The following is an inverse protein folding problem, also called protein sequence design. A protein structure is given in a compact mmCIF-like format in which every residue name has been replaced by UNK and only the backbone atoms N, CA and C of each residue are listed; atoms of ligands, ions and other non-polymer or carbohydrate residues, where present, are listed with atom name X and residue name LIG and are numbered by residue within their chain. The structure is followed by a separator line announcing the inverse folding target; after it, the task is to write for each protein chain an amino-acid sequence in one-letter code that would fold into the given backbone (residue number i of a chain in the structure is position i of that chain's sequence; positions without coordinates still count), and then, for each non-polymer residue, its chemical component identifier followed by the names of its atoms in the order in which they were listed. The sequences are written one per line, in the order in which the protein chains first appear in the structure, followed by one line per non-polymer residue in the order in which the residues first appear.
data_IF_347260108820
#
_entry.id   IF_347260108820
#
_cell.length_a   1.000
_cell.length_b   1.000
_cell.length_c   1.000
_cell.angle_alpha   90.00
_cell.angle_beta   90.00
_cell.angle_gamma   90.00
#
_symmetry.space_group_name_H-M   'P 1'
#
loop_
_entity.id
_entity.type
_entity.pdbx_description
1 polymer ?
#
# COMPACT_ATOMS: atom_id res chain seq x y z
N UNK A 1 -1.92 -9.92 8.82
CA UNK A 1 -0.96 -9.93 9.84
C UNK A 1 -0.09 -8.42 9.39
N UNK A 2 0.40 -8.25 10.93
CA UNK A 2 1.27 -6.53 10.80
C UNK A 2 2.72 -7.55 10.40
N UNK A 3 2.92 -5.77 9.26
CA UNK A 3 4.39 -6.17 8.36
C UNK A 3 5.15 -4.54 8.28
N UNK A 4 6.37 -4.69 8.39
CA UNK A 4 6.90 -3.64 8.63
C UNK A 4 8.70 -3.62 7.55
N UNK A 5 8.17 -2.51 6.29
CA UNK A 5 9.07 -2.08 5.19
C UNK A 5 10.32 -1.94 5.89
N UNK A 6 11.24 -2.51 5.80
CA UNK A 6 12.71 -2.10 5.67
C UNK A 6 13.37 -2.45 4.51
N UNK A 7 14.73 -1.77 3.92
CA UNK A 7 15.35 -1.45 3.14
C UNK A 7 16.07 -0.50 2.32
N UNK A 8 16.59 -0.52 1.15
CA UNK A 8 16.87 0.38 0.48
C UNK A 8 15.96 0.99 -0.38
N UNK A 9 14.77 0.26 -1.30
CA UNK A 9 13.75 0.26 -1.63
C UNK A 9 12.05 1.51 -0.86
N UNK A 10 12.66 1.93 0.25
CA UNK A 10 12.03 2.33 0.73
C UNK A 10 11.42 2.02 1.82
N UNK A 11 10.25 2.22 2.67
CA UNK A 11 10.03 1.86 3.73
C UNK A 11 8.31 2.22 3.83
N UNK A 12 7.63 2.89 3.00
CA UNK A 12 6.91 3.23 3.45
C UNK A 12 6.07 2.55 1.85
N UNK A 13 4.88 2.35 1.68
CA UNK A 13 3.84 2.22 0.59
C UNK A 13 3.38 3.67 0.10
N UNK A 14 3.45 3.69 -1.30
CA UNK A 14 3.54 5.05 -1.98
C UNK A 14 1.70 5.47 -1.33
N UNK A 15 1.63 6.68 -1.37
CA UNK A 15 0.55 7.42 -1.05
C UNK A 15 0.07 8.09 -2.53
N UNK A 16 0.67 7.80 -3.66
CA UNK A 16 0.02 8.10 -5.11
C UNK A 16 0.09 7.04 -6.30
N UNK A 17 -0.67 6.90 -7.41
CA UNK A 17 -0.83 6.32 -7.88
C UNK A 17 1.28 5.76 -8.77
N UNK A 18 1.38 4.72 -8.39
CA UNK A 18 2.70 4.94 -9.28
C UNK A 18 3.07 3.90 -10.67
N UNK A 19 1.81 3.85 -11.26
CA UNK A 19 1.89 3.58 -12.66
C UNK A 19 1.01 1.85 -12.37
N UNK A 20 0.93 1.85 -13.95
CA UNK A 20 0.36 0.11 -14.09
C UNK A 20 2.19 -0.66 -14.15
N UNK A 21 1.88 -1.89 -14.44
CA UNK A 21 2.76 -2.90 -14.36
C UNK A 21 4.35 -2.13 -13.94
N UNK A 22 4.38 -1.57 -12.85
CA UNK A 22 5.17 -1.46 -12.01
C UNK A 22 6.30 -2.36 -10.73
N UNK A 23 6.90 -2.82 -10.48
CA UNK A 23 7.42 -3.27 -9.22
C UNK A 23 7.50 -5.06 -9.60
N UNK A 24 7.21 -5.10 -10.84
CA UNK A 24 7.28 -6.49 -11.45
C UNK A 24 5.59 -7.30 -11.08
N UNK A 25 4.73 -6.21 -11.02
CA UNK A 25 3.09 -7.11 -10.70
C UNK A 25 2.27 -6.14 -11.93
N UNK A 26 0.93 -7.19 -11.82
CA UNK A 26 0.16 -6.07 -13.55
C UNK A 26 0.03 -4.83 -12.50
N UNK A 27 -1.20 -5.16 -12.16
CA UNK A 27 -1.43 -4.04 -11.20
C UNK A 27 -0.89 -3.77 -9.76
N UNK A 28 -0.26 -2.03 -9.62
CA UNK A 28 0.53 -1.48 -8.75
C UNK A 28 -0.03 -1.53 -7.33
N UNK A 29 -0.17 -1.43 -5.98
CA UNK A 29 -0.83 -0.93 -5.45
C UNK A 29 -0.52 0.03 -4.47
N UNK A 30 -1.52 1.27 -4.24
CA UNK A 30 -0.93 2.79 -3.91
C UNK A 30 -2.09 2.88 -2.61
N UNK A 31 -1.42 3.53 -1.19
CA UNK A 31 -1.91 3.73 -0.23
C UNK A 31 -3.30 5.13 -0.29
N UNK A 32 -4.16 4.88 -0.30
CA UNK A 32 -5.46 6.02 -1.06
C UNK A 32 -6.36 6.88 0.31
N UNK A 33 -5.81 6.66 1.84
CA UNK A 33 -6.33 7.01 3.13
C UNK A 33 -5.41 8.18 3.20
N UNK A 34 -5.64 9.06 3.94
CA UNK A 34 -4.32 9.60 4.52
C UNK A 34 -3.71 9.27 5.75
N UNK A 35 -2.14 9.15 5.68
CA UNK A 35 -1.34 8.94 6.46
C UNK A 35 -1.78 9.10 8.10
N UNK A 36 -1.89 8.18 8.88
CA UNK A 36 -2.12 8.34 10.41
C UNK A 36 -1.31 9.53 11.29
N UNK A 37 -1.86 10.02 12.18
CA UNK A 37 -0.62 10.93 13.05
C UNK A 37 -0.24 10.21 13.82
N UNK A 38 0.78 10.35 14.59
CA UNK A 38 1.86 9.64 15.70
C UNK A 38 1.02 8.92 16.65
N UNK A 39 1.10 7.67 16.90
CA UNK A 39 0.62 6.69 17.89
C UNK A 39 -0.82 6.68 17.25
N UNK A 40 -1.44 7.02 15.61
CA UNK A 40 -2.69 6.58 15.86
C UNK A 40 -2.41 5.15 15.03
N UNK A 41 -3.78 4.60 14.76
CA UNK A 41 -3.84 3.46 13.80
C UNK A 41 -5.33 3.89 12.80
N UNK A 42 -5.14 3.81 11.50
CA UNK A 42 -5.96 4.31 10.79
C UNK A 42 -6.91 2.87 9.59
N UNK A 43 -8.01 3.15 9.59
CA UNK A 43 -8.15 2.09 8.57
C UNK A 43 -8.08 2.34 7.22
N UNK A 44 -7.87 2.22 6.33
CA UNK A 44 -7.87 2.63 4.86
C UNK A 44 -7.91 1.68 4.07
N UNK A 45 -7.66 1.77 2.87
CA UNK A 45 -7.35 0.91 1.32
C UNK A 45 -6.36 1.16 0.57
N UNK A 46 -5.39 -0.21 0.44
CA UNK A 46 -5.00 -0.35 -1.03
C UNK A 46 -6.32 0.03 -2.68
N UNK A 47 -5.41 0.99 -3.15
CA UNK A 47 -5.93 0.81 -4.52
C UNK A 47 -5.08 0.37 -5.99
N UNK A 48 -5.33 -0.18 -6.65
CA UNK A 48 -4.20 -1.00 -7.19
C UNK A 48 -4.29 -0.48 -9.00
N UNK A 49 -3.69 0.03 -9.32
CA UNK A 49 -3.58 0.89 -11.01
C UNK A 49 -3.62 0.03 -12.08
N UNK A 50 -3.98 -0.76 -12.87
CA UNK A 50 -4.03 -1.00 -14.05
C UNK A 50 -4.17 -0.31 -15.13
N UNK A 51 -4.04 -0.80 -16.40
CA UNK A 51 -4.00 -0.10 -17.65
C UNK A 51 -5.39 0.36 -17.91
N UNK A 52 -6.26 -0.37 -17.01
CA UNK A 52 -7.70 0.34 -17.78
C UNK A 52 -7.95 1.36 -16.74
N UNK A 53 -7.47 1.78 -15.59
CA UNK A 53 -8.00 2.81 -14.47
C UNK A 53 -6.56 3.10 -13.69
N UNK A 54 -6.70 3.80 -12.56
CA UNK A 54 -6.25 4.33 -11.28
C UNK A 54 -6.44 3.01 -10.49
N UNK A 55 -7.93 3.38 -10.52
CA UNK A 55 -8.22 1.60 -9.24
C UNK A 55 -8.77 0.75 -9.23
N UNK A 56 -8.26 -0.30 -10.06
CA UNK A 56 -9.35 -1.24 -10.64
C UNK A 56 -9.21 -2.23 -9.45
N UNK A 57 -8.80 -2.37 -8.59
CA UNK A 57 -8.73 -3.30 -7.56
C UNK A 57 -8.51 -2.35 -6.07
N UNK A 58 -9.16 -3.54 -5.34
CA UNK A 58 -8.62 -2.45 -4.30
C UNK A 58 -9.04 -3.56 -2.68
N UNK A 59 -7.99 -3.26 -1.59
CA UNK A 59 -8.51 -4.38 -0.97
C UNK A 59 -7.99 -3.77 0.47
N UNK A 60 -9.21 -3.98 1.63
CA UNK A 60 -8.82 -3.06 2.88
C UNK A 60 -7.37 -3.12 3.18
N UNK A 61 -6.53 -2.35 4.53
CA UNK A 61 -5.59 -2.38 4.63
C UNK A 61 -5.79 -1.17 5.96
N UNK A 62 -4.93 -1.44 7.31
CA UNK A 62 -4.39 -0.54 8.34
C UNK A 62 -3.09 0.05 8.46
N UNK A 63 -3.18 0.95 8.53
CA UNK A 63 -1.77 1.54 9.35
C UNK A 63 -1.50 2.01 10.66
N UNK A 64 -0.41 1.82 11.36
CA UNK A 64 -0.27 2.52 12.22
C UNK A 64 0.85 3.77 12.50
N UNK A 65 0.94 4.82 12.81
CA UNK A 65 2.23 5.72 12.57
C UNK A 65 3.24 5.12 14.07
N UNK A 66 4.59 4.46 14.32
CA UNK A 66 4.82 4.30 15.36
C UNK A 66 5.86 5.40 15.73
N UNK A 67 5.63 6.98 15.29
CA UNK A 67 6.39 7.73 15.12
C UNK A 67 7.89 7.78 14.29
N UNK A 68 8.32 6.59 13.89
CA UNK A 68 9.84 6.61 13.05
C UNK A 68 9.58 5.82 12.44
N UNK A 69 8.47 4.89 12.24
CA UNK A 69 8.49 3.83 10.72
C UNK A 69 6.58 4.09 10.82
N UNK A 70 6.13 3.08 10.02
CA UNK A 70 4.92 2.68 9.91
C UNK A 70 4.94 1.28 9.60
N UNK A 71 4.05 0.58 10.58
CA UNK A 71 3.30 -0.98 10.06
C UNK A 71 2.04 -1.09 9.49
N UNK A 72 2.07 -2.03 8.92
CA UNK A 72 0.62 -2.06 8.13
C UNK A 72 0.17 -3.51 7.92
N UNK A 73 -1.08 -3.28 8.23
CA UNK A 73 -2.06 -4.63 8.15
C UNK A 73 -2.77 -4.94 7.12
N UNK A 74 -1.88 -5.97 5.97
CA UNK A 74 -2.31 -5.89 4.75
C UNK A 74 -3.30 -7.04 4.57
N UNK A 75 -4.51 -6.81 4.53
CA UNK A 75 -5.43 -7.74 3.98
C UNK A 75 -5.21 -8.60 2.54
N UNK A 76 -5.24 -10.06 2.48
CA UNK A 76 -4.65 -10.39 1.30
C UNK A 76 -5.94 -9.78 -0.18
N UNK A 77 -4.52 -9.86 -1.10
CA UNK A 77 -5.39 -9.14 -2.46
C UNK A 77 -6.36 -9.89 -3.05
N UNK A 78 -7.79 -9.23 -3.67
CA UNK A 78 -8.46 -10.33 -4.26
C UNK A 78 -8.35 -11.05 -5.83
N UNK A 79 -6.87 -10.58 -6.30
CA UNK A 79 -6.92 -11.36 -7.30
C UNK A 79 -5.05 -11.45 -7.17
N UNK A 80 -5.04 -12.59 -7.94
CA UNK A 80 -3.42 -13.24 -7.44
C UNK A 80 -2.14 -12.01 -8.20
N UNK A 81 -2.57 -11.05 -9.35
CA UNK A 81 -1.12 -10.62 -10.01
C UNK A 81 -1.34 -9.04 -9.17
N UNK A 82 -1.81 -9.02 -8.03
CA UNK A 82 -1.92 -7.59 -7.24
C UNK A 82 -0.15 -7.40 -6.44
N UNK A 83 0.86 -6.68 -6.47
CA UNK A 83 1.82 -6.04 -5.31
C UNK A 83 1.87 -4.61 -5.41
N UNK A 84 2.14 -4.76 -4.35
CA UNK A 84 2.74 -3.20 -3.78
C UNK A 84 3.95 -3.05 -3.25
N UNK A 85 4.80 -1.52 -3.59
CA UNK A 85 5.98 -1.41 -3.55
C UNK A 85 6.46 -0.48 -2.56
N UNK A 86 7.43 0.03 -2.36
CA UNK A 86 7.99 0.97 -1.09
C UNK A 86 8.66 1.70 -1.75
N UNK A 87 8.45 2.88 -0.91
CA UNK A 87 9.22 4.24 -0.95
C UNK A 87 9.63 4.77 -0.41
#
# INVERSE_FOLDING_TARGET
MWVRFTGSGGTTIPTYAPGPSVCGTDATGWYITEMPSSGATVSGALCYQSTINKCHFYSAMQVTNCNTYYVYFLYPPPTCNLRVCTV
#
